data_IF_527934137988
#
_entry.id   IF_527934137988
#
_cell.length_a   1.000
_cell.length_b   1.000
_cell.length_c   1.000
_cell.angle_alpha   90.00
_cell.angle_beta   90.00
_cell.angle_gamma   90.00
#
_symmetry.space_group_name_H-M   'P 1'
#
loop_
_entity.id
_entity.type
_entity.pdbx_description
1 polymer ?
#
# COMPACT_ATOMS: atom_id res chain seq x y z
N UNK A 1 -15.17 -7.69 -7.03
CA UNK A 1 -14.55 -7.51 -8.09
C UNK A 1 -13.57 -8.73 -8.53
N UNK A 2 -14.17 -10.01 -9.43
CA UNK A 2 -12.74 -11.10 -9.56
C UNK A 2 -11.90 -10.50 -10.39
N UNK A 3 -10.35 -10.52 -10.30
CA UNK A 3 -9.38 -10.01 -10.90
C UNK A 3 -9.43 -10.80 -12.40
N UNK A 4 -9.78 -9.41 -13.51
CA UNK A 4 -9.56 -10.03 -14.78
C UNK A 4 -8.22 -10.03 -15.42
N UNK A 5 -7.93 -10.87 -16.99
CA UNK A 5 -6.92 -10.76 -17.28
C UNK A 5 -6.34 -9.72 -17.83
N UNK A 6 -7.11 -7.68 -17.64
CA UNK A 6 -6.01 -7.20 -17.80
C UNK A 6 -5.25 -6.94 -16.06
N UNK A 7 -5.93 -7.33 -14.96
CA UNK A 7 -5.35 -7.28 -14.02
C UNK A 7 -4.24 -7.76 -13.67
N UNK A 8 -4.53 -9.31 -14.51
CA UNK A 8 -2.76 -9.61 -14.15
C UNK A 8 -2.11 -9.10 -15.47
N UNK A 9 -2.18 -8.40 -16.29
CA UNK A 9 -0.87 -7.73 -16.97
C UNK A 9 -0.87 -6.62 -16.19
N UNK A 10 -1.51 -5.54 -15.30
CA UNK A 10 -1.13 -4.73 -14.92
C UNK A 10 -0.05 -5.06 -13.61
N UNK A 11 -0.63 -6.09 -13.31
CA UNK A 11 0.17 -6.96 -12.05
C UNK A 11 1.97 -7.20 -12.87
N UNK A 12 1.71 -7.51 -14.10
CA UNK A 12 3.04 -8.16 -14.56
C UNK A 12 3.64 -7.03 -15.02
N UNK A 13 3.09 -5.89 -15.57
CA UNK A 13 3.59 -4.25 -16.29
C UNK A 13 4.17 -3.80 -14.61
N UNK A 14 3.52 -3.76 -13.46
CA UNK A 14 3.88 -2.84 -12.03
C UNK A 14 5.29 -4.18 -11.82
N UNK A 15 5.58 -5.29 -11.59
CA UNK A 15 6.88 -6.11 -11.25
C UNK A 15 7.61 -5.80 -12.49
N UNK A 16 7.43 -5.63 -13.53
CA UNK A 16 8.37 -5.25 -14.77
C UNK A 16 8.90 -3.85 -14.39
N UNK A 17 8.40 -2.95 -13.94
CA UNK A 17 8.46 -1.27 -13.97
C UNK A 17 9.45 -1.66 -12.65
N UNK A 18 9.17 -2.34 -11.44
CA UNK A 18 9.39 -2.45 -10.10
C UNK A 18 11.45 -3.03 -10.45
N UNK A 19 11.41 -3.58 -11.08
CA UNK A 19 12.42 -4.90 -10.86
C UNK A 19 12.94 -4.00 -12.65
N UNK A 20 12.93 -3.61 -13.59
CA UNK A 20 13.78 -2.69 -14.12
C UNK A 20 14.26 -1.07 -13.23
N UNK A 21 13.59 -0.99 -12.38
CA UNK A 21 13.86 0.45 -11.39
C UNK A 21 14.97 0.18 -10.58
N UNK A 22 14.92 -0.95 -9.93
CA UNK A 22 15.81 -1.91 -9.09
C UNK A 22 17.21 -1.82 -9.91
N UNK A 23 17.36 -2.83 -11.18
CA UNK A 23 18.00 -2.92 -11.68
C UNK A 23 18.67 -1.63 -12.75
N UNK A 24 18.15 0.08 -12.71
CA UNK A 24 18.58 0.97 -13.14
C UNK A 24 19.31 1.64 -11.72
N UNK A 25 18.77 1.64 -10.42
CA UNK A 25 18.87 1.93 -9.58
C UNK A 25 20.82 1.47 -9.12
N UNK A 26 20.85 0.02 -9.42
CA UNK A 26 22.41 -0.21 -8.80
C UNK A 26 23.07 -0.15 -10.11
N UNK A 27 22.67 0.03 -11.48
CA UNK A 27 23.55 0.70 -12.24
C UNK A 27 23.62 1.95 -12.28
N UNK A 28 22.74 3.28 -11.83
CA UNK A 28 23.18 4.57 -11.29
C UNK A 28 24.50 4.22 -9.99
N UNK A 29 24.14 3.98 -8.92
CA UNK A 29 24.69 3.73 -8.02
C UNK A 29 25.80 3.03 -7.90
N UNK A 30 26.48 2.71 -8.96
CA UNK A 30 27.82 1.99 -9.11
C UNK A 30 29.14 2.40 -8.69
N UNK A 31 28.98 3.64 -9.22
CA UNK A 31 30.33 4.90 -7.93
C UNK A 31 30.52 4.19 -7.13
N UNK A 32 29.53 5.08 -5.88
CA UNK A 32 28.80 5.29 -5.09
C UNK A 32 28.61 4.08 -4.14
N UNK A 33 28.34 2.72 -4.61
CA UNK A 33 28.83 1.50 -4.56
C UNK A 33 30.21 0.86 -4.35
N UNK A 34 30.50 1.48 -5.57
CA UNK A 34 32.03 0.88 -5.16
C UNK A 34 32.80 1.36 -3.80
N UNK A 35 32.76 2.97 -3.46
CA UNK A 35 33.46 2.98 -2.10
C UNK A 35 32.86 2.75 -1.17
N UNK A 36 31.75 2.52 -0.55
CA UNK A 36 30.67 2.26 0.54
C UNK A 36 30.50 0.63 0.32
N UNK A 37 30.75 -0.01 -0.65
CA UNK A 37 29.66 -1.14 -0.79
C UNK A 37 30.46 -2.13 -2.00
N UNK A 38 32.15 -2.21 -1.77
CA UNK A 38 32.31 -3.01 -3.40
C UNK A 38 32.56 -4.62 -3.75
N UNK A 39 31.67 -4.95 -2.31
CA UNK A 39 31.77 -6.69 -2.44
C UNK A 39 29.79 -6.70 -3.55
N UNK A 40 29.18 -5.28 -3.75
CA UNK A 40 27.80 -5.37 -4.61
C UNK A 40 28.56 -5.94 -5.99
N UNK A 41 27.22 -6.59 -6.88
CA UNK A 41 27.85 -7.36 -8.02
C UNK A 41 28.28 -6.74 -9.26
N UNK A 42 27.77 -5.26 -9.46
CA UNK A 42 28.35 -4.10 -10.62
C UNK A 42 29.70 -3.90 -10.13
N UNK A 43 30.44 -3.30 -8.64
CA UNK A 43 31.38 -2.66 -8.56
C UNK A 43 32.71 -4.08 -8.20
N UNK A 44 31.90 -5.23 -8.00
CA UNK A 44 32.41 -6.78 -8.23
C UNK A 44 33.02 -6.76 -9.47
N UNK A 45 32.72 -6.24 -10.62
CA UNK A 45 32.68 -7.08 -11.69
C UNK A 45 32.18 -8.23 -12.63
N UNK A 46 31.06 -8.82 -11.06
CA UNK A 46 30.31 -10.17 -11.51
C UNK A 46 29.36 -9.60 -12.92
N UNK A 47 28.58 -8.66 -12.52
CA UNK A 47 27.79 -8.25 -13.60
C UNK A 47 28.29 -6.96 -14.76
N UNK A 48 28.43 -7.04 -15.79
CA UNK A 48 28.68 -5.61 -16.99
C UNK A 48 27.58 -4.74 -16.30
N UNK A 49 28.05 -3.52 -15.99
CA UNK A 49 27.00 -2.44 -16.27
C UNK A 49 26.38 -2.46 -17.41
N UNK A 50 27.00 -2.62 -18.69
CA UNK A 50 26.12 -2.52 -19.91
C UNK A 50 25.06 -3.99 -19.56
N UNK A 51 24.77 -4.69 -19.06
CA UNK A 51 23.82 -6.18 -19.00
C UNK A 51 23.06 -5.38 -18.09
N UNK A 52 23.10 -4.91 -17.03
CA UNK A 52 22.33 -4.40 -15.70
C UNK A 52 21.52 -3.16 -16.45
N UNK A 53 21.93 -1.78 -17.24
CA UNK A 53 21.46 -1.44 -18.16
C UNK A 53 20.21 -1.71 -19.14
N UNK A 54 20.86 -2.62 -20.11
CA UNK A 54 20.17 -3.37 -20.88
C UNK A 54 18.49 -4.06 -20.01
N UNK A 55 19.07 -4.81 -19.50
CA UNK A 55 17.98 -5.47 -18.06
C UNK A 55 16.93 -4.33 -17.99
N UNK A 56 17.24 -3.22 -17.24
CA UNK A 56 16.68 -2.40 -17.09
C UNK A 56 15.47 -1.69 -18.09
N UNK A 57 16.46 -1.50 -19.19
CA UNK A 57 15.76 -1.29 -20.66
C UNK A 57 14.65 -2.28 -21.36
N UNK A 58 14.93 -3.24 -21.37
CA UNK A 58 14.26 -4.01 -21.53
C UNK A 58 13.01 -5.07 -20.87
N UNK A 59 12.84 -4.51 -19.37
CA UNK A 59 11.87 -4.84 -18.40
C UNK A 59 11.28 -3.70 -18.43
N UNK A 60 11.47 -2.54 -18.69
CA UNK A 60 10.78 -1.22 -19.30
C UNK A 60 10.16 -1.17 -20.30
N UNK A 61 10.71 -1.83 -21.03
CA UNK A 61 9.57 -2.07 -22.41
C UNK A 61 8.88 -3.53 -22.14
N UNK A 62 9.08 -4.49 -21.42
CA UNK A 62 8.26 -5.62 -21.41
C UNK A 62 6.71 -4.68 -20.44
N UNK A 63 7.15 -4.12 -19.18
CA UNK A 63 6.06 -3.28 -18.52
C UNK A 63 5.29 -3.05 -19.23
N UNK A 64 6.36 -1.57 -20.53
CA UNK A 64 5.08 -1.12 -21.12
C UNK A 64 4.31 -2.00 -22.39
N UNK A 65 4.32 -2.88 -22.88
CA UNK A 65 4.07 -3.59 -23.57
C UNK A 65 2.64 -4.52 -23.09
N UNK A 66 3.00 -4.67 -21.55
CA UNK A 66 2.01 -5.59 -20.76
C UNK A 66 0.99 -4.53 -20.24
N UNK A 67 1.30 -3.29 -20.14
CA UNK A 67 0.53 -2.31 -19.39
C UNK A 67 -0.43 -1.45 -21.29
N UNK A 68 0.06 -1.50 -21.98
CA UNK A 68 -0.43 -1.54 -23.26
C UNK A 68 -1.77 -2.59 -24.01
N UNK A 69 -1.44 -3.81 -23.42
CA UNK A 69 -2.42 -4.98 -23.14
C UNK A 69 -3.77 -4.84 -22.21
N UNK A 70 -3.40 -4.06 -21.36
CA UNK A 70 -4.07 -3.59 -20.00
C UNK A 70 -5.25 -2.42 -20.61
N UNK A 71 -4.37 -1.43 -21.41
CA UNK A 71 -5.18 -0.63 -22.28
C UNK A 71 -4.69 0.81 -22.38
N UNK A 72 -4.87 1.36 -23.08
CA UNK A 72 -4.70 2.97 -23.30
C UNK A 72 -4.13 3.88 -22.16
N UNK A 73 -5.28 4.02 -21.06
CA UNK A 73 -5.16 4.53 -20.00
C UNK A 73 -3.85 3.98 -18.83
N UNK A 74 -3.64 2.40 -19.00
CA UNK A 74 -2.63 2.07 -18.31
C UNK A 74 -1.17 2.36 -19.04
N UNK A 75 -1.05 2.05 -20.23
CA UNK A 75 -0.18 2.18 -20.80
C UNK A 75 0.13 4.13 -20.95
N UNK A 76 -0.39 4.94 -20.35
CA UNK A 76 -0.60 6.18 -20.26
C UNK A 76 0.22 6.39 -18.85
N UNK A 77 -0.58 6.10 -17.82
CA UNK A 77 0.35 6.13 -16.50
C UNK A 77 1.83 5.08 -16.25
N UNK A 78 1.58 3.85 -16.69
CA UNK A 78 3.02 2.84 -17.08
C UNK A 78 4.28 4.09 -18.01
N UNK A 79 3.96 4.78 -18.63
CA UNK A 79 4.90 5.53 -19.36
C UNK A 79 5.44 6.77 -18.90
N UNK A 80 4.42 7.06 -17.97
CA UNK A 80 4.60 8.31 -16.59
C UNK A 80 5.38 7.70 -15.85
N UNK A 81 5.33 6.55 -15.41
CA UNK A 81 5.92 5.82 -14.36
C UNK A 81 7.23 5.66 -14.55
N UNK A 82 7.17 4.69 -15.39
CA UNK A 82 8.35 4.66 -15.71
C UNK A 82 9.51 5.68 -16.34
N UNK A 83 8.93 6.75 -17.04
CA UNK A 83 10.08 8.55 -16.74
C UNK A 83 10.10 8.66 -15.52
N UNK A 84 9.32 8.72 -15.20
CA UNK A 84 9.43 9.01 -13.09
C UNK A 84 10.52 8.53 -12.61
N UNK A 85 10.50 6.87 -12.62
CA UNK A 85 11.91 5.97 -12.45
C UNK A 85 12.85 6.23 -12.91
N UNK A 86 12.91 6.94 -14.12
CA UNK A 86 14.84 7.02 -14.79
C UNK A 86 14.88 8.25 -14.31
N UNK A 87 14.03 8.71 -14.89
CA UNK A 87 14.43 10.86 -14.19
C UNK A 87 15.08 10.67 -12.49
N UNK A 88 14.31 9.83 -11.83
CA UNK A 88 14.76 9.42 -10.21
C UNK A 88 15.99 8.93 -10.29
N UNK A 89 15.94 7.84 -10.85
CA UNK A 89 17.36 6.77 -10.69
C UNK A 89 18.60 7.61 -11.64
N UNK A 90 18.28 8.60 -12.13
CA UNK A 90 19.46 9.14 -13.21
C UNK A 90 20.12 10.65 -12.63
N UNK A 91 19.45 11.00 -11.50
CA UNK A 91 19.78 12.58 -11.51
C UNK A 91 19.06 12.68 -10.24
N UNK A 92 17.63 12.87 -9.89
CA UNK A 92 16.82 13.63 -8.87
C UNK A 92 16.58 12.76 -7.37
N UNK A 93 17.45 11.69 -7.43
CA UNK A 93 17.15 11.03 -6.32
C UNK A 93 18.55 12.35 -5.09
N UNK A 94 19.92 12.60 -5.87
CA UNK A 94 20.70 13.49 -5.50
C UNK A 94 19.84 15.24 -5.38
N UNK A 95 19.13 15.44 -5.90
CA UNK A 95 18.36 16.70 -6.07
C UNK A 95 17.47 16.64 -4.67
N UNK A 96 16.76 18.78 -4.69
CA UNK A 96 16.01 18.65 -3.23
C UNK A 96 14.55 18.04 -4.06
N UNK A 97 14.61 17.63 -5.47
CA UNK A 97 13.55 17.19 -5.94
C UNK A 97 13.03 15.39 -5.87
N UNK A 98 14.07 14.99 -5.19
CA UNK A 98 14.00 13.87 -4.76
C UNK A 98 12.82 13.17 -4.48
N UNK A 99 12.45 13.34 -2.92
CA UNK A 99 11.30 12.99 -2.42
C UNK A 99 10.05 13.03 -3.22
N UNK A 100 10.18 14.32 -4.57
CA UNK A 100 8.79 14.67 -5.25
C UNK A 100 8.40 13.59 -6.04
N UNK A 101 9.91 13.40 -6.68
CA UNK A 101 9.97 12.11 -7.55
C UNK A 101 9.75 10.79 -6.76
N UNK A 102 10.11 10.09 -5.97
CA UNK A 102 9.45 9.44 -4.74
C UNK A 102 8.31 9.35 -4.70
N UNK A 103 7.54 10.30 -4.25
CA UNK A 103 6.36 10.30 -4.02
C UNK A 103 5.48 10.11 -5.36
N UNK A 104 5.57 10.74 -6.59
CA UNK A 104 5.15 10.74 -7.65
C UNK A 104 4.94 9.32 -8.39
N UNK A 105 6.33 8.47 -7.80
CA UNK A 105 6.55 7.37 -8.68
C UNK A 105 5.49 6.51 -7.52
N UNK A 106 5.41 6.29 -6.45
CA UNK A 106 4.60 5.84 -5.06
C UNK A 106 3.04 6.14 -6.03
N UNK A 107 2.48 7.45 -6.38
CA UNK A 107 1.28 7.53 -6.63
C UNK A 107 1.01 7.16 -7.68
N UNK A 108 1.49 7.30 -8.77
CA UNK A 108 1.92 6.59 -10.04
C UNK A 108 1.52 5.12 -10.43
N UNK A 109 2.15 4.44 -9.22
CA UNK A 109 2.07 2.57 -9.46
C UNK A 109 0.40 2.30 -8.57
N UNK A 110 0.27 3.55 -8.07
CA UNK A 110 -1.05 3.02 -7.73
C UNK A 110 -2.64 3.33 -8.49
N UNK A 111 -2.21 4.55 -9.06
CA UNK A 111 -2.73 4.50 -10.29
C UNK A 111 -3.03 3.21 -11.65
N UNK A 112 -1.71 3.19 -11.65
CA UNK A 112 -1.61 1.88 -12.57
C UNK A 112 -2.40 0.76 -12.61
N UNK A 113 -2.63 0.29 -11.44
CA UNK A 113 -3.56 -0.59 -10.63
C UNK A 113 -5.02 -0.16 -10.97
N UNK A 114 -5.14 0.77 -10.57
CA UNK A 114 -6.76 1.65 -10.81
C UNK A 114 -7.34 1.64 -12.09
N UNK A 115 -6.19 1.99 -13.15
CA UNK A 115 -6.36 2.26 -14.76
C UNK A 115 -6.75 1.17 -15.12
N UNK A 116 -5.75 -0.43 -14.97
CA UNK A 116 -6.18 -1.33 -15.13
C UNK A 116 -6.92 -2.83 -14.57
N UNK A 117 -7.72 -2.06 -13.61
CA UNK A 117 -8.96 -2.61 -12.96
C UNK A 117 -10.20 -1.94 -12.88
N UNK A 118 -10.42 -0.82 -13.31
CA UNK A 118 -11.63 -0.22 -13.53
C UNK A 118 -11.79 0.77 -14.95
N UNK A 119 -10.91 0.79 -15.73
CA UNK A 119 -10.54 1.58 -17.09
C UNK A 119 -10.16 2.90 -16.88
N UNK A 120 -9.67 3.19 -15.64
CA UNK A 120 -10.07 4.66 -15.13
C UNK A 120 -9.03 5.09 -14.17
N UNK A 121 -8.82 6.06 -13.76
CA UNK A 121 -7.96 6.70 -13.31
C UNK A 121 -8.34 7.59 -11.65
N UNK A 122 -9.64 8.40 -12.39
CA UNK A 122 -10.31 9.39 -11.50
C UNK A 122 -10.74 9.14 -10.52
N UNK A 123 -11.43 7.84 -10.30
CA UNK A 123 -12.05 7.58 -8.80
C UNK A 123 -10.86 7.24 -8.00
N UNK A 124 -9.50 6.62 -8.04
CA UNK A 124 -8.24 6.55 -6.98
C UNK A 124 -7.07 7.75 -7.44
N UNK A 125 -7.78 8.57 -8.12
CA UNK A 125 -7.02 9.79 -8.03
C UNK A 125 -6.27 10.72 -6.58
N UNK A 126 -7.88 10.65 -5.02
CA UNK A 126 -7.68 11.08 -3.77
C UNK A 126 -6.79 9.92 -3.14
N UNK A 127 -6.40 8.77 -3.52
CA UNK A 127 -6.09 7.59 -2.53
C UNK A 127 -4.46 7.67 -3.20
N UNK A 128 -4.30 7.69 -4.61
CA UNK A 128 -3.05 8.37 -5.17
C UNK A 128 -1.99 9.63 -4.25
N UNK A 129 -2.85 10.00 -4.39
CA UNK A 129 -2.94 11.52 -4.07
C UNK A 129 -2.61 11.65 -2.34
N UNK A 130 -3.33 11.02 -1.20
CA UNK A 130 -3.00 10.37 -0.18
C UNK A 130 -1.91 9.79 0.51
N UNK A 131 -1.29 8.47 -0.72
CA UNK A 131 -0.32 8.05 -0.68
C UNK A 131 1.29 8.51 -1.48
N UNK A 132 1.00 9.40 -2.12
CA UNK A 132 2.17 10.60 -2.68
C UNK A 132 1.96 11.36 -1.70
N UNK A 133 1.27 12.20 -0.99
CA UNK A 133 1.62 12.95 0.01
C UNK A 133 2.38 12.37 1.22
N UNK A 134 1.27 11.38 2.00
CA UNK A 134 2.09 10.68 3.16
C UNK A 134 3.50 10.32 2.34
N UNK A 135 3.70 9.55 1.34
CA UNK A 135 5.63 9.24 0.38
C UNK A 135 6.08 10.72 0.80
N UNK A 136 6.00 11.93 0.05
CA UNK A 136 6.79 13.23 0.25
C UNK A 136 7.01 13.12 1.54
N UNK A 137 5.84 13.03 2.82
CA UNK A 137 6.29 13.64 3.82
C UNK A 137 7.24 12.71 4.40
N UNK A 138 7.24 11.74 5.03
CA UNK A 138 7.97 10.31 5.24
C UNK A 138 9.65 10.72 4.57
N UNK A 139 9.54 11.05 3.35
CA UNK A 139 10.81 11.28 2.79
C UNK A 139 11.39 12.41 3.22
N UNK A 140 10.44 13.47 2.73
CA UNK A 140 11.25 15.02 3.22
C UNK A 140 11.91 14.85 4.97
N UNK A 141 10.74 14.15 5.64
CA UNK A 141 11.05 14.51 7.18
C UNK A 141 12.88 13.64 7.12
N UNK A 142 13.05 12.78 6.57
CA UNK A 142 14.05 11.55 7.01
C UNK A 142 14.95 12.47 6.46
N UNK A 143 14.95 12.63 5.49
CA UNK A 143 16.34 13.68 4.57
C UNK A 143 16.65 14.56 5.86
N UNK A 144 15.65 15.53 6.27
CA UNK A 144 15.93 16.77 7.11
C UNK A 144 16.68 16.19 8.50
N UNK A 145 16.05 14.90 8.93
CA UNK A 145 16.70 14.61 10.28
C UNK A 145 18.73 14.70 9.54
N UNK A 146 19.05 13.56 8.62
CA UNK A 146 19.77 13.71 8.11
C UNK A 146 20.52 14.71 7.47
N UNK A 147 19.84 15.76 7.31
CA UNK A 147 20.60 17.49 7.30
C UNK A 147 21.26 18.40 8.36
N UNK A 148 20.09 17.58 9.52
CA UNK A 148 20.50 18.75 10.37
C UNK A 148 19.13 19.71 10.41
N UNK A 149 18.03 19.51 9.70
CA UNK A 149 17.10 21.15 9.49
C UNK A 149 15.67 21.22 10.27
N UNK A 150 15.08 22.37 10.59
CA UNK A 150 13.78 21.61 10.79
C UNK A 150 12.67 20.96 9.42
N UNK A 151 12.42 20.51 9.84
CA UNK A 151 11.15 19.31 9.53
C UNK A 151 9.52 19.72 9.53
N UNK A 152 9.55 20.48 9.97
CA UNK A 152 8.39 22.03 9.95
C UNK A 152 7.52 22.26 8.26
N UNK A 153 8.57 22.55 7.90
CA UNK A 153 8.20 23.60 6.75
C UNK A 153 8.05 22.36 5.57
N UNK A 154 8.75 21.46 5.18
CA UNK A 154 8.28 20.04 4.42
C UNK A 154 6.92 19.60 4.74
N UNK A 155 6.43 19.29 5.72
CA UNK A 155 5.25 18.76 6.36
C UNK A 155 4.06 19.98 6.15
N UNK A 156 4.07 21.30 6.05
CA UNK A 156 3.48 21.92 5.84
C UNK A 156 2.97 21.98 4.45
N UNK A 157 4.40 21.73 3.69
CA UNK A 157 3.80 22.20 2.55
C UNK A 157 3.07 20.74 2.14
N UNK A 158 3.35 19.77 2.45
CA UNK A 158 3.02 18.32 2.20
C UNK A 158 1.15 18.52 2.75
N UNK A 159 1.38 19.34 4.00
CA UNK A 159 -0.28 19.04 4.36
C UNK A 159 -1.20 20.04 3.75
N UNK A 160 -0.78 21.03 3.30
CA UNK A 160 -1.14 22.15 2.24
C UNK A 160 -1.16 21.63 0.91
N UNK A 161 -0.56 20.75 0.20
CA UNK A 161 -0.58 20.18 -1.30
C UNK A 161 -1.69 19.31 -1.40
N UNK A 162 -1.81 18.49 -0.21
CA UNK A 162 -2.81 17.54 0.41
C UNK A 162 -3.65 17.92 0.59
N UNK A 163 -3.92 19.01 1.69
CA UNK A 163 -5.25 19.67 1.56
C UNK A 163 -6.03 20.29 0.08
N UNK A 164 -5.22 20.60 -0.69
CA UNK A 164 -5.59 21.27 -2.24
C UNK A 164 -5.77 20.59 -2.77
N UNK A 165 -4.82 19.21 -3.19
CA UNK A 165 -5.72 18.12 -3.95
C UNK A 165 -7.22 17.11 -3.60
N UNK A 166 -7.32 17.20 -2.38
CA UNK A 166 -8.28 16.35 -1.66
C UNK A 166 -9.76 17.85 -1.88
N UNK A 167 -9.12 18.47 -1.58
CA UNK A 167 -10.34 19.70 -2.11
C UNK A 167 -10.90 19.92 -3.31
N UNK A 168 -9.61 19.93 -4.48
CA UNK A 168 -9.82 19.83 -5.86
C UNK A 168 -10.79 18.52 -6.25
N UNK A 169 -10.40 17.35 -5.73
CA UNK A 169 -11.12 15.90 -6.14
C UNK A 169 -12.42 15.86 -5.08
N UNK A 170 -12.47 16.59 -3.91
CA UNK A 170 -13.74 16.52 -3.80
C UNK A 170 -14.85 17.34 -4.33
N UNK A 171 -14.58 18.59 -5.08
CA UNK A 171 -15.43 19.16 -5.76
C UNK A 171 -15.52 19.15 -7.29
N UNK A 172 -14.94 17.94 -7.88
CA UNK A 172 -15.41 17.17 -8.65
C UNK A 172 -16.36 15.47 -8.60
N UNK A 173 -17.57 15.90 -7.73
CA UNK A 173 -18.60 15.13 -7.46
C UNK A 173 -19.21 15.42 -8.80
N UNK A 174 -19.69 13.87 -10.13
CA UNK A 174 -20.65 14.37 -10.48
C UNK A 174 -22.01 14.53 -10.07
N UNK A 175 -23.00 15.76 -10.71
CA UNK A 175 -24.30 15.51 -10.03
C UNK A 175 -24.33 14.25 -10.43
N UNK A 176 -24.98 13.62 -9.39
CA UNK A 176 -26.03 12.47 -9.83
C UNK A 176 -26.92 12.76 -11.24
N UNK A 177 -27.04 12.48 -12.21
CA UNK A 177 -28.02 12.50 -13.44
C UNK A 177 -29.13 12.69 -12.96
N UNK A 178 -29.89 14.24 -12.55
CA UNK A 178 -31.11 14.43 -12.11
C UNK A 178 -32.39 14.28 -13.07
N UNK A 179 -32.81 12.83 -13.32
CA UNK A 179 -33.49 12.13 -13.96
C UNK A 179 -34.22 10.77 -13.15
N UNK A 180 -34.70 10.72 -12.76
CA UNK A 180 -36.39 11.13 -13.24
C UNK A 180 -36.96 11.53 -11.48
N UNK A 181 -38.12 12.83 -11.83
CA UNK A 181 -39.03 12.80 -10.89
C UNK A 181 -39.96 11.81 -10.86
N UNK A 182 -40.26 10.71 -9.97
CA UNK A 182 -41.51 10.26 -9.82
C UNK A 182 -42.45 10.72 -10.50
N UNK A 183 -42.87 10.05 -11.66
CA UNK A 183 -43.75 10.33 -12.13
C UNK A 183 -44.35 9.00 -11.89
N UNK A 184 -45.52 9.80 -11.17
CA UNK A 184 -46.64 9.05 -10.22
C UNK A 184 -47.50 8.21 -11.18
N UNK A 185 -47.36 7.14 -10.82
CA UNK A 185 -47.64 6.32 -11.93
C UNK A 185 -49.18 6.17 -10.54
N UNK A 186 -50.42 6.61 -11.75
CA UNK A 186 -51.62 6.46 -11.26
C UNK A 186 -51.79 5.05 -10.37
N UNK A 187 -52.31 5.19 -9.09
CA UNK A 187 -52.78 4.16 -8.35
C UNK A 187 -53.70 3.33 -9.42
N UNK A 188 -53.73 2.60 -10.12
CA UNK A 188 -54.67 1.64 -10.60
C UNK A 188 -55.40 1.05 -9.28
N UNK A 189 -56.07 1.46 -8.75
CA UNK A 189 -56.75 0.48 -7.75
C UNK A 189 -57.12 -0.62 -8.99
N UNK A 190 -56.41 -1.70 -7.62
CA UNK A 190 -57.12 -3.18 -8.25
C UNK A 190 -58.24 -3.66 -7.62
N UNK A 191 -59.65 -3.56 -8.29
CA UNK A 191 -60.71 -4.32 -8.08
C UNK A 191 -60.75 -5.65 -6.78
N UNK A 192 -61.26 -5.08 -5.94
CA UNK A 192 -61.64 -6.15 -4.83
C UNK A 192 -62.48 -7.60 -5.69
N UNK A 193 -61.57 -8.31 -5.34
CA UNK A 193 -61.95 -9.85 -5.78
C UNK A 193 -63.64 -10.05 -4.76
N UNK A 194 -64.64 -10.86 -5.09
CA UNK A 194 -65.98 -11.29 -4.37
C UNK A 194 -65.24 -12.12 -3.97
N UNK A 195 -66.02 -12.72 -2.80
CA UNK A 195 -66.05 -13.42 -1.70
C UNK A 195 -66.39 -14.75 -2.61
N UNK A 196 -65.26 -15.70 -2.93
CA UNK A 196 -65.22 -17.10 -3.34
C UNK A 196 -65.21 -17.94 -2.18
N UNK A 197 -65.96 -19.14 -1.63
CA UNK A 197 -66.12 -20.04 -0.99
C UNK A 197 -65.14 -20.74 -0.69
N UNK A 198 -64.57 -21.73 0.60
CA UNK A 198 -63.11 -22.28 0.44
C UNK A 198 -63.51 -23.94 -0.74
N UNK A 199 -62.08 -23.85 -1.01
CA UNK A 199 -62.49 -25.61 -1.66
C UNK A 199 -61.96 -26.16 -0.79
N UNK A 200 -63.06 -27.75 -0.68
CA UNK A 200 -63.36 -28.63 0.06
C UNK A 200 -61.95 -29.61 -0.11
N UNK A 201 -60.77 -29.38 -0.12
CA UNK A 201 -59.90 -30.24 -0.22
C UNK A 201 -59.23 -31.25 0.88
N UNK A 202 -59.56 -31.94 1.95
CA UNK A 202 -59.73 -32.37 2.92
C UNK A 202 -57.79 -33.63 2.59
N UNK A 203 -56.95 -33.58 3.05
CA UNK A 203 -55.48 -34.65 3.80
C UNK A 203 -56.37 -35.92 4.21
N UNK A 204 -55.97 -36.99 3.17
CA UNK A 204 -56.05 -38.07 4.31
C UNK A 204 -55.48 -38.31 5.57
N UNK A 205 -56.06 -38.21 6.85
CA UNK A 205 -56.16 -38.81 7.98
C UNK A 205 -54.88 -39.91 8.17
N UNK A 206 -53.80 -40.04 9.24
CA UNK A 206 -52.92 -40.77 9.27
C UNK A 206 -53.92 -41.81 10.18
N UNK A 207 -53.47 -43.26 10.45
CA UNK A 207 -54.49 -43.86 10.90
C UNK A 207 -53.72 -43.49 12.86
N UNK A 208 -54.47 -44.18 13.49
CA UNK A 208 -54.81 -43.89 14.92
C UNK A 208 -53.92 -44.75 15.26
N UNK A 209 -52.85 -44.78 16.63
CA UNK A 209 -52.49 -45.79 17.55
C UNK A 209 -52.94 -46.62 18.38
N UNK A 210 -52.46 -47.60 18.76
CA UNK A 210 -53.80 -48.37 19.29
C UNK A 210 -53.25 -47.38 20.73
N UNK A 211 -54.56 -47.65 21.89
CA UNK A 211 -54.54 -47.45 23.37
C UNK A 211 -54.41 -48.83 24.02
N UNK A 212 -53.75 -49.10 25.80
CA UNK A 212 -53.00 -49.17 25.74
C UNK A 212 -53.08 -50.68 26.55
N UNK A 213 -51.74 -50.78 27.02
CA UNK A 213 -51.36 -52.15 28.44
C UNK A 213 -50.13 -52.27 29.36
N UNK A 214 -50.82 -51.71 30.75
CA UNK A 214 -49.78 -51.79 31.51
C UNK A 214 -48.57 -51.84 32.05
N UNK A 215 -47.92 -51.12 32.70
CA UNK A 215 -47.08 -50.77 33.57
C UNK A 215 -46.78 -51.66 34.63
N UNK A 216 -45.87 -52.39 35.50
CA UNK A 216 -44.67 -51.48 36.23
C UNK A 216 -43.34 -51.52 36.24
N UNK A 217 -42.62 -50.56 36.49
CA UNK A 217 -42.26 -49.82 37.61
C UNK A 217 -40.84 -49.87 37.39
N UNK A 218 -39.59 -49.64 37.80
CA UNK A 218 -38.78 -49.18 38.84
C UNK A 218 -37.91 -48.19 38.60
N UNK A 219 -38.59 -46.36 38.98
CA UNK A 219 -37.51 -45.77 39.68
C UNK A 219 -36.12 -45.08 39.32
N UNK A 220 -36.18 -43.71 39.46
CA UNK A 220 -35.47 -42.97 40.03
C UNK A 220 -34.48 -42.11 38.29
N UNK A 221 -34.86 -41.00 38.61
CA UNK A 221 -34.36 -39.87 38.22
C UNK A 221 -33.69 -39.03 39.65
N UNK A 222 -33.12 -37.74 39.98
CA UNK A 222 -32.26 -37.21 38.63
C UNK A 222 -30.49 -37.15 39.37
N UNK A 223 -29.86 -36.28 37.93
CA UNK A 223 -29.21 -34.72 38.57
C UNK A 223 -28.19 -34.47 37.34
N UNK A 224 -28.65 -33.50 36.45
CA UNK A 224 -27.43 -32.35 35.90
C UNK A 224 -27.56 -31.55 37.54
N UNK A 225 -26.33 -30.78 37.69
CA UNK A 225 -25.81 -29.96 36.94
C UNK A 225 -24.20 -29.81 36.75
N UNK A 226 -23.67 -28.71 36.15
CA UNK A 226 -22.71 -27.62 36.32
C UNK A 226 -21.12 -27.94 36.25
N UNK A 227 -20.59 -27.28 35.09
CA UNK A 227 -19.34 -26.70 35.23
C UNK A 227 -18.42 -26.74 36.27
N UNK A 228 -17.24 -25.81 35.60
CA UNK A 228 -15.98 -25.73 35.79
C UNK A 228 -14.77 -26.27 35.96
N UNK A 229 -13.60 -26.52 35.29
CA UNK A 229 -12.08 -25.85 35.33
C UNK A 229 -11.31 -26.21 34.49
N UNK A 230 -10.52 -25.05 33.89
CA UNK A 230 -9.59 -24.63 34.47
C UNK A 230 -8.15 -25.12 34.49
N UNK A 231 -7.32 -25.51 33.58
CA UNK A 231 -5.77 -25.72 33.87
C UNK A 231 -4.65 -26.36 32.32
N UNK A 232 -5.00 -25.05 32.04
CA UNK A 232 -3.24 -24.47 32.16
C UNK A 232 -2.13 -25.71 31.94
N UNK A 233 -1.56 -25.76 30.46
CA UNK A 233 -0.57 -26.77 30.12
C UNK A 233 0.13 -26.24 29.77
N UNK A 234 1.79 -26.07 30.26
CA UNK A 234 3.30 -25.25 29.97
C UNK A 234 4.06 -26.30 29.34
N UNK A 235 4.80 -25.95 27.98
CA UNK A 235 5.24 -27.21 27.42
C UNK A 235 7.07 -26.58 28.35
N UNK A 236 7.53 -27.57 27.67
CA UNK A 236 8.56 -27.89 28.88
C UNK A 236 9.97 -26.76 27.95
N UNK A 237 10.61 -26.25 29.32
CA UNK A 237 11.76 -25.51 29.17
C UNK A 237 13.15 -26.40 28.15
N UNK A 238 13.65 -25.95 26.88
CA UNK A 238 14.57 -26.42 26.52
C UNK A 238 15.78 -25.41 26.69
N UNK A 239 16.86 -25.68 27.08
CA UNK A 239 18.25 -25.02 28.03
C UNK A 239 18.87 -24.32 26.65
N UNK A 240 19.42 -23.14 26.77
CA UNK A 240 19.96 -22.35 25.90
C UNK A 240 21.51 -22.64 25.38
N UNK A 241 21.59 -22.63 24.38
CA UNK A 241 23.60 -22.88 24.55
C UNK A 241 24.28 -21.43 24.72
N UNK A 242 25.58 -21.63 25.05
CA UNK A 242 26.26 -20.21 25.81
C UNK A 242 26.63 -19.39 24.92
N UNK A 243 26.46 -17.97 25.00
CA UNK A 243 26.93 -16.67 23.88
C UNK A 243 28.44 -17.09 23.53
N UNK A 244 28.79 -16.87 22.30
CA UNK A 244 30.37 -16.55 22.19
C UNK A 244 30.30 -15.06 22.91
N UNK A 245 31.64 -14.49 23.25
CA UNK A 245 32.07 -13.46 23.95
C UNK A 245 32.40 -11.94 22.77
N UNK A 246 31.99 -11.36 23.06
CA UNK A 246 31.68 -9.85 22.41
C UNK A 246 33.29 -9.90 21.71
N UNK A 247 32.67 -8.75 20.41
CA UNK A 247 34.07 -8.42 19.77
C UNK A 247 34.14 -6.94 20.55
N UNK A 248 35.81 -6.79 20.46
CA UNK A 248 35.97 -5.69 21.46
C UNK A 248 35.72 -4.35 20.32
N UNK A 249 35.08 -3.02 21.36
CA UNK A 249 34.59 -1.90 21.41
C UNK A 249 35.72 -1.13 20.57
N UNK A 250 35.72 -1.17 18.86
CA UNK A 250 36.21 0.32 17.95
C UNK A 250 36.19 1.53 19.01
N UNK A 251 37.87 2.60 18.51
CA UNK A 251 37.85 3.19 19.50
C UNK A 251 37.09 4.61 18.71
N UNK A 252 36.73 5.29 19.09
CA UNK A 252 35.58 6.60 18.95
C UNK A 252 36.12 7.42 18.14
N UNK A 253 35.35 8.13 17.25
CA UNK A 253 36.27 8.76 16.14
C UNK A 253 36.35 10.00 16.33
N UNK A 254 37.72 10.68 15.67
CA UNK A 254 37.99 11.65 16.14
C UNK A 254 37.93 12.79 15.79
N UNK A 255 36.20 13.08 16.14
CA UNK A 255 35.56 14.51 15.88
C UNK A 255 35.20 16.04 17.17
N UNK A 256 36.48 15.61 18.38
CA UNK A 256 36.17 16.71 18.94
C UNK A 256 37.61 17.22 18.59
N UNK A 257 37.60 18.38 17.74
CA UNK A 257 38.80 19.32 17.87
C UNK A 257 38.07 20.33 18.73
N UNK A 258 38.24 21.08 19.25
CA UNK A 258 37.39 22.25 19.83
C UNK A 258 37.67 23.76 18.46
N UNK A 259 36.30 24.38 17.79
CA UNK A 259 36.17 25.44 17.12
C UNK A 259 37.66 26.53 17.77
N UNK A 260 38.12 27.12 16.86
CA UNK A 260 38.50 28.76 17.33
C UNK A 260 37.92 29.68 17.62
N UNK A 261 37.99 30.30 18.85
CA UNK A 261 37.34 31.17 19.82
C UNK A 261 37.45 32.56 18.84
N UNK A 262 36.56 33.47 18.66
CA UNK A 262 36.55 34.50 17.83
C UNK A 262 37.84 35.35 18.94
N UNK A 263 38.72 36.00 18.09
CA UNK A 263 39.43 36.66 18.56
C UNK A 263 38.93 37.86 19.40
N UNK A 264 39.14 38.82 20.44
CA UNK A 264 38.51 40.08 21.04
C UNK A 264 39.50 41.49 20.82
N UNK A 265 38.25 42.05 19.95
CA UNK A 265 39.18 43.16 19.77
C UNK A 265 39.96 43.92 21.05
N UNK A 266 40.95 43.89 20.87
CA UNK A 266 41.79 44.57 21.92
C UNK A 266 41.95 46.42 21.22
N UNK A 267 41.47 47.15 22.21
CA UNK A 267 41.83 48.87 21.91
C UNK A 267 43.36 49.03 22.23
N UNK A 268 43.81 49.77 20.91
CA UNK A 268 45.42 50.88 21.27
C UNK A 268 45.17 51.54 20.62
N UNK A 269 45.29 53.03 21.30
CA UNK A 269 45.55 53.95 20.70
C UNK A 269 47.13 54.65 20.46
N UNK A 270 47.12 55.39 19.40
CA UNK A 270 48.69 55.96 19.25
C UNK A 270 48.85 57.15 20.46
N UNK A 271 50.37 57.50 20.10
CA UNK A 271 51.06 58.23 21.20
C UNK A 271 50.34 59.52 21.10
#
# INVERSE_FOLDING_TARGET
MRPGPRTLLAVGSSLCLYEAGMALNDWADRAEDAVERPHRPLPSGRIRPAAALTAAGALTGAGLALAAGAGRPALAVAASLAATVWAYDLGLKHTPAGPAAMAAARGLDLLLGAAATSGGTRAALPSAALLGTHTLAVTAVSRKETTGGSALAPLAALATTGALTRLVATHRRPRPPAGRRAAAAPACRAPTPPASSPPSWAPPTPPRPPAPTSTPRSTRHPRSPSARSAAASAPPSRSRPPSPPAPARPPPPSWSRPWPRPGGCSREGPP
#
